data_IF_845692106847
#
_entry.id   IF_845692106847
#
_cell.length_a   1.000
_cell.length_b   1.000
_cell.length_c   1.000
_cell.angle_alpha   90.00
_cell.angle_beta   90.00
_cell.angle_gamma   90.00
#
_symmetry.space_group_name_H-M   'P 1'
#
loop_
_entity.id
_entity.type
_entity.pdbx_description
1 polymer ?
#
# COMPACT_ATOMS: atom_id res chain seq x y z
N UNK A 1 7.19 -40.50 -16.47
CA UNK A 1 7.54 -40.12 -15.19
C UNK A 1 9.21 -38.70 -15.84
N UNK A 2 8.87 -38.02 -14.91
CA UNK A 2 8.06 -37.16 -13.65
C UNK A 2 8.52 -35.36 -14.59
N UNK A 3 7.42 -34.66 -14.79
CA UNK A 3 7.22 -33.77 -14.33
C UNK A 3 7.02 -32.62 -13.49
N UNK A 4 8.29 -32.29 -12.50
CA UNK A 4 7.77 -31.40 -11.35
C UNK A 4 9.41 -30.83 -10.93
N UNK A 5 8.97 -29.38 -10.56
CA UNK A 5 9.62 -28.44 -10.13
C UNK A 5 11.04 -27.72 -10.53
N UNK A 6 10.65 -26.83 -10.60
CA UNK A 6 9.99 -25.58 -9.79
C UNK A 6 9.87 -23.71 -10.86
N UNK A 7 8.64 -23.67 -10.97
CA UNK A 7 8.20 -22.20 -11.42
C UNK A 7 8.44 -21.21 -9.95
N UNK A 8 9.41 -20.67 -9.82
CA UNK A 8 9.90 -20.01 -9.57
C UNK A 8 10.74 -18.97 -9.50
N UNK A 9 9.80 -17.86 -10.60
CA UNK A 9 10.95 -16.49 -11.06
C UNK A 9 11.11 -15.59 -9.60
N UNK A 10 12.16 -16.21 -8.65
CA UNK A 10 13.04 -15.02 -8.00
C UNK A 10 13.68 -14.41 -9.01
N UNK A 11 13.17 -13.43 -9.98
CA UNK A 11 13.93 -12.08 -10.06
C UNK A 11 13.07 -11.30 -9.50
N UNK A 12 13.44 -11.31 -8.46
CA UNK A 12 13.21 -9.53 -7.51
C UNK A 12 14.59 -8.59 -8.20
N UNK A 13 13.84 -8.32 -8.65
CA UNK A 13 14.67 -7.19 -9.66
C UNK A 13 14.99 -6.06 -8.98
N UNK A 14 15.99 -5.46 -9.15
CA UNK A 14 17.04 -4.72 -8.40
C UNK A 14 15.81 -3.16 -8.33
N UNK A 15 15.39 -2.68 -7.93
CA UNK A 15 14.04 -1.28 -8.53
C UNK A 15 14.34 -1.32 -6.73
N UNK A 16 14.50 -1.72 -5.67
CA UNK A 16 14.81 -1.67 -4.14
C UNK A 16 15.89 -0.08 -4.03
N UNK A 17 16.22 0.44 -5.35
CA UNK A 17 16.53 2.16 -4.57
C UNK A 17 15.32 2.53 -4.23
N UNK A 18 15.54 2.88 -2.53
CA UNK A 18 14.46 3.82 -2.04
C UNK A 18 14.19 5.12 -3.19
N UNK A 19 13.37 5.50 -3.72
CA UNK A 19 13.01 7.08 -4.28
C UNK A 19 13.53 7.58 -3.11
N UNK A 20 14.65 9.01 -3.55
CA UNK A 20 15.07 9.57 -2.37
C UNK A 20 13.99 10.29 -1.53
N UNK A 21 13.73 9.62 -0.61
CA UNK A 21 12.24 9.66 0.12
C UNK A 21 12.79 11.19 0.91
N UNK A 22 11.51 11.81 0.97
CA UNK A 22 11.72 13.32 1.94
C UNK A 22 12.51 12.68 3.37
N UNK A 23 13.86 12.99 3.25
CA UNK A 23 14.33 12.95 4.47
C UNK A 23 13.67 13.45 5.94
N UNK A 24 12.65 12.38 6.40
CA UNK A 24 11.80 12.97 7.77
C UNK A 24 10.62 12.34 7.00
N UNK A 25 10.06 11.49 6.34
CA UNK A 25 8.77 11.47 5.27
C UNK A 25 8.30 10.58 6.23
N UNK A 26 7.06 9.96 7.32
CA UNK A 26 6.56 9.19 7.96
C UNK A 26 6.42 7.73 7.50
N UNK A 27 6.16 7.79 6.34
CA UNK A 27 5.87 6.49 5.83
C UNK A 27 6.84 5.82 4.80
N UNK A 28 8.00 6.44 4.78
CA UNK A 28 9.61 5.98 4.43
C UNK A 28 9.66 4.47 4.53
N UNK A 29 9.66 3.57 3.21
CA UNK A 29 9.21 2.23 3.30
C UNK A 29 8.15 1.30 3.83
N UNK A 30 7.26 2.35 3.89
CA UNK A 30 6.01 1.28 4.46
C UNK A 30 4.85 1.31 2.84
N UNK A 31 4.00 -0.31 3.18
CA UNK A 31 3.44 -0.57 2.15
C UNK A 31 2.22 -0.25 2.36
N UNK A 32 1.29 0.66 1.13
CA UNK A 32 -0.09 1.34 1.36
C UNK A 32 -0.60 0.90 0.06
N UNK A 33 -1.83 0.48 0.54
CA UNK A 33 -2.98 0.19 -0.36
C UNK A 33 -4.39 1.12 -0.48
N UNK A 34 -4.81 1.59 -1.73
CA UNK A 34 -5.72 2.45 -1.69
C UNK A 34 -7.51 1.33 -1.76
N UNK A 35 -8.39 1.45 -1.20
CA UNK A 35 -9.94 0.64 -1.36
C UNK A 35 -10.70 1.26 -1.32
N UNK A 36 -11.78 1.07 -2.15
CA UNK A 36 -12.96 1.33 -2.33
C UNK A 36 -13.17 2.75 -3.21
N UNK A 37 -13.80 3.44 -3.14
CA UNK A 37 -13.44 4.66 -4.37
C UNK A 37 -13.26 5.81 -3.53
N UNK A 38 -12.60 6.43 -3.94
CA UNK A 38 -12.19 7.59 -2.70
C UNK A 38 -12.21 9.38 -3.77
N UNK A 39 -13.43 9.31 -2.53
CA UNK A 39 -14.23 10.97 -2.82
C UNK A 39 -13.39 11.80 -2.64
N UNK A 40 -11.93 12.39 -1.43
CA UNK A 40 -11.73 13.10 -1.50
C UNK A 40 -10.37 13.69 -2.43
N UNK A 41 -9.75 12.47 -3.29
CA UNK A 41 -8.56 12.90 -3.92
C UNK A 41 -8.97 11.75 -5.00
N UNK A 42 -8.47 12.04 -5.98
CA UNK A 42 -8.32 11.05 -7.36
C UNK A 42 -7.08 9.97 -6.87
N UNK A 43 -7.30 8.64 -7.43
CA UNK A 43 -6.23 7.79 -6.96
C UNK A 43 -5.10 7.79 -7.48
N UNK A 44 -4.97 8.74 -8.56
CA UNK A 44 -3.70 9.29 -9.21
C UNK A 44 -2.95 10.21 -7.94
N UNK A 45 -3.86 11.10 -7.34
CA UNK A 45 -3.00 11.95 -6.06
C UNK A 45 -2.68 11.38 -4.87
N UNK A 46 -3.70 10.19 -4.28
CA UNK A 46 -3.16 9.23 -3.49
C UNK A 46 -1.90 8.69 -3.46
N UNK A 47 -1.68 8.24 -4.89
CA UNK A 47 -0.37 7.42 -5.07
C UNK A 47 0.80 8.51 -5.04
N UNK A 48 0.15 9.79 -5.56
CA UNK A 48 1.71 10.75 -5.87
C UNK A 48 2.11 10.97 -3.94
N UNK A 49 0.77 11.52 -3.64
CA UNK A 49 0.94 11.76 -1.62
C UNK A 49 1.77 10.87 -1.27
N UNK A 50 1.67 9.14 -1.39
CA UNK A 50 2.15 8.07 -0.49
C UNK A 50 3.62 8.08 -1.07
N UNK A 51 3.69 8.09 -2.36
CA UNK A 51 5.14 8.10 -2.90
C UNK A 51 6.00 9.05 -2.55
N UNK A 52 5.32 10.58 -2.64
CA UNK A 52 6.21 11.47 -1.82
C UNK A 52 6.41 11.50 -0.22
N UNK A 53 5.80 10.85 0.15
CA UNK A 53 5.63 10.25 1.56
C UNK A 53 6.69 9.09 2.44
N UNK A 54 7.23 8.41 0.65
CA UNK A 54 8.31 7.39 0.35
C UNK A 54 7.42 6.05 0.87
N UNK A 55 6.24 6.21 1.13
CA UNK A 55 5.57 5.01 0.66
C UNK A 55 5.33 3.96 -0.23
N UNK A 56 5.41 2.45 -0.63
CA UNK A 56 5.05 1.91 -1.19
C UNK A 56 3.36 1.76 -2.13
N UNK A 57 3.06 1.87 -2.91
CA UNK A 57 1.40 1.62 -3.43
C UNK A 57 1.59 0.67 -3.93
N UNK A 58 0.78 -0.64 -3.40
CA UNK A 58 0.18 -1.81 -3.54
C UNK A 58 -1.13 -1.64 -3.76
N UNK A 59 -1.58 -2.91 -4.88
CA UNK A 59 -3.08 -2.73 -5.63
C UNK A 59 -3.28 -4.43 -5.02
N UNK A 60 -3.08 -4.85 -4.18
CA UNK A 60 -3.53 -6.48 -3.42
C UNK A 60 -3.44 -6.22 -1.63
N UNK A 61 -4.09 -6.51 -1.12
CA UNK A 61 -4.04 -6.79 0.28
C UNK A 61 -2.99 -7.99 0.31
N UNK A 62 -1.55 -7.79 0.88
CA UNK A 62 -0.70 -8.79 1.07
C UNK A 62 -0.19 -8.80 2.53
N UNK A 63 0.89 -9.61 3.04
CA UNK A 63 0.79 -10.06 4.42
C UNK A 63 2.11 -8.87 4.62
N UNK A 64 2.75 -7.61 3.70
CA UNK A 64 3.28 -6.99 3.64
C UNK A 64 2.68 -6.08 3.77
N UNK A 65 1.41 -5.55 3.73
CA UNK A 65 0.88 -4.52 3.73
C UNK A 65 1.05 -3.67 5.41
N UNK A 66 1.39 -2.50 5.19
CA UNK A 66 1.42 -1.67 6.24
C UNK A 66 -0.03 -0.42 6.61
N UNK A 67 -0.30 -0.25 5.65
CA UNK A 67 -1.46 0.80 5.48
C UNK A 67 -2.42 0.76 4.87
N UNK A 68 -3.93 0.53 5.37
CA UNK A 68 -4.47 0.42 3.99
C UNK A 68 -5.46 1.65 4.56
N UNK A 69 -5.56 2.23 3.60
CA UNK A 69 -6.56 3.60 3.02
C UNK A 69 -8.16 3.34 2.72
N UNK A 70 -8.63 3.54 3.29
CA UNK A 70 -10.56 3.13 3.15
C UNK A 70 -11.20 4.02 2.97
N UNK A 71 -11.54 4.34 1.36
CA UNK A 71 -12.56 5.18 0.96
C UNK A 71 -14.09 4.23 0.82
N UNK A 72 -14.45 5.53 0.62
CA UNK A 72 -16.34 5.12 0.43
C UNK A 72 -16.41 3.89 -0.09
N UNK A 73 -17.47 2.80 0.62
CA UNK A 73 -17.69 1.87 -0.08
C UNK A 73 -16.40 0.80 0.07
N UNK A 74 -15.44 0.69 0.99
CA UNK A 74 -14.50 -0.34 0.84
C UNK A 74 -14.55 -2.05 1.72
N UNK A 75 -16.18 -1.82 1.85
CA UNK A 75 -16.85 -3.32 2.53
C UNK A 75 -16.13 -4.58 2.53
N UNK A 76 -15.65 -5.24 1.02
CA UNK A 76 -15.01 -6.62 1.34
C UNK A 76 -13.45 -6.63 1.22
N UNK A 77 -12.23 -5.55 1.25
CA UNK A 77 -10.93 -5.11 1.72
C UNK A 77 -11.00 -4.89 3.24
N UNK A 78 -11.44 -3.90 3.49
CA UNK A 78 -11.77 -3.90 4.81
C UNK A 78 -11.86 -4.98 6.01
N UNK A 79 -12.83 -6.02 5.72
CA UNK A 79 -13.10 -6.59 6.45
C UNK A 79 -11.91 -8.07 6.37
N UNK A 80 -11.17 -7.94 4.85
CA UNK A 80 -9.69 -8.90 4.95
C UNK A 80 -8.54 -7.67 5.78
N UNK A 81 -8.40 -6.67 5.47
CA UNK A 81 -7.96 -6.12 6.80
C UNK A 81 -7.83 -6.13 8.16
N UNK A 82 -8.91 -5.98 8.80
CA UNK A 82 -8.99 -6.55 9.49
C UNK A 82 -8.78 -8.03 10.43
N UNK A 83 -9.23 -8.75 9.44
CA UNK A 83 -9.03 -10.10 9.57
C UNK A 83 -7.46 -10.47 9.98
N UNK A 84 -6.51 -9.65 8.92
CA UNK A 84 -5.14 -9.64 9.40
C UNK A 84 -4.19 -9.16 10.72
N UNK A 85 -5.63 -8.42 10.90
CA UNK A 85 -4.75 -7.31 12.32
C UNK A 85 -4.00 -6.99 12.51
N UNK A 86 -2.98 -6.97 11.50
CA UNK A 86 -1.40 -6.36 11.26
C UNK A 86 -1.40 -4.91 10.52
N UNK A 87 -2.64 -4.71 9.75
CA UNK A 87 -2.72 -3.51 8.85
C UNK A 87 -3.14 -2.09 9.70
N UNK A 88 -2.42 -1.62 9.27
CA UNK A 88 -3.48 -0.09 10.02
C UNK A 88 -4.15 0.12 8.56
N UNK A 89 -5.63 0.59 9.53
CA UNK A 89 -6.59 0.69 8.31
C UNK A 89 -6.50 2.62 8.78
N UNK A 90 -6.74 3.32 7.77
CA UNK A 90 -6.73 4.49 7.82
C UNK A 90 -7.78 4.92 6.61
N UNK A 91 -8.67 6.35 6.75
CA UNK A 91 -9.60 7.10 6.14
C UNK A 91 -8.72 7.34 5.22
N UNK A 92 -9.49 7.85 3.73
CA UNK A 92 -8.68 9.23 2.97
C UNK A 92 -8.34 10.29 3.99
N UNK A 93 -8.98 10.69 4.28
CA UNK A 93 -8.70 12.26 6.12
C UNK A 93 -7.47 11.71 6.63
N UNK A 94 -7.52 10.66 7.30
CA UNK A 94 -6.51 10.54 7.67
C UNK A 94 -5.29 10.55 7.75
N UNK A 95 -5.53 9.65 6.27
CA UNK A 95 -4.07 9.59 5.21
C UNK A 95 -3.60 11.22 5.05
N UNK A 96 -4.20 11.80 4.75
CA UNK A 96 -3.87 13.41 4.40
C UNK A 96 -3.35 13.52 5.49
N UNK A 97 -4.26 13.67 6.61
CA UNK A 97 -3.71 14.51 8.10
C UNK A 97 -2.07 13.85 8.82
N UNK A 98 -1.86 12.35 7.82
CA UNK A 98 -0.07 11.72 7.94
C UNK A 98 0.61 12.39 7.10
N UNK A 99 0.34 13.05 5.79
CA UNK A 99 0.91 13.85 5.45
C UNK A 99 1.01 15.35 5.59
N UNK A 100 0.57 15.77 6.09
CA UNK A 100 0.18 17.66 6.74
C UNK A 100 1.35 18.06 7.66
#
# INVERSE_FOLDING_TARGET
REMEKLGVNLTQTADDRPPEVAEGAPLSGKTILFTGTLQQMTRTEAQEKAVAAGARNISAVSSNLDILVVGEKAGSKLKKAQALGTVQILTEDEFLELLG
#
